data_IF_052000503110
#
_entry.id   IF_052000503110
#
_cell.length_a   1.000
_cell.length_b   1.000
_cell.length_c   1.000
_cell.angle_alpha   90.00
_cell.angle_beta   90.00
_cell.angle_gamma   90.00
#
_symmetry.space_group_name_H-M   'P 1'
#
loop_
_entity.id
_entity.type
_entity.pdbx_description
1 polymer ?
#
# COMPACT_ATOMS: atom_id res chain seq x y z
N UNK A 1 11.46 15.36 26.34
CA UNK A 1 9.99 14.46 27.05
C UNK A 1 8.51 15.95 26.36
N UNK A 2 8.73 17.04 26.91
CA UNK A 2 7.77 17.80 27.16
C UNK A 2 8.12 18.47 25.43
N UNK A 3 8.58 18.48 24.82
CA UNK A 3 8.51 19.06 23.47
C UNK A 3 7.87 17.91 22.27
N UNK A 4 8.22 16.90 22.48
CA UNK A 4 7.73 15.21 21.72
C UNK A 4 6.12 15.68 22.35
N UNK A 5 5.68 15.87 23.15
CA UNK A 5 4.54 15.68 23.80
C UNK A 5 3.79 16.57 23.23
N UNK A 6 3.92 17.83 23.25
CA UNK A 6 3.16 18.92 22.22
C UNK A 6 2.71 18.64 20.69
N UNK A 7 4.27 18.48 19.95
CA UNK A 7 3.84 18.06 18.75
C UNK A 7 2.78 16.98 18.87
N UNK A 8 2.48 15.54 19.51
CA UNK A 8 1.80 15.06 19.46
C UNK A 8 0.70 15.26 19.80
N UNK A 9 0.12 16.36 21.03
CA UNK A 9 -1.28 16.66 20.91
C UNK A 9 -1.64 17.69 19.62
N UNK A 10 -0.74 18.43 18.53
CA UNK A 10 -1.17 18.92 17.77
C UNK A 10 -1.19 17.86 16.64
N UNK A 11 -0.74 16.93 16.44
CA UNK A 11 -0.83 15.54 15.74
C UNK A 11 -2.42 14.87 15.97
N UNK A 12 -2.67 14.82 17.35
CA UNK A 12 -3.52 14.08 17.50
C UNK A 12 -4.92 15.42 17.30
N UNK A 13 -4.51 16.01 17.49
CA UNK A 13 -5.72 17.18 17.08
C UNK A 13 -6.02 17.43 15.57
N UNK A 14 -4.99 17.29 15.18
CA UNK A 14 -5.60 17.71 13.61
C UNK A 14 -6.16 16.36 13.37
N UNK A 15 -5.68 15.16 13.46
CA UNK A 15 -6.09 13.78 12.78
C UNK A 15 -7.63 13.44 12.80
N UNK A 16 -7.89 14.40 13.78
CA UNK A 16 -9.45 14.02 14.92
C UNK A 16 -10.12 14.77 14.93
N UNK A 17 -9.99 16.10 13.91
CA UNK A 17 -10.51 17.17 14.28
C UNK A 17 -11.71 17.66 13.57
N UNK A 18 -12.28 16.52 12.76
CA UNK A 18 -13.30 16.67 12.09
C UNK A 18 -14.26 15.05 12.27
N UNK A 19 -13.76 14.38 12.94
CA UNK A 19 -14.38 12.98 13.23
C UNK A 19 -14.88 12.87 14.64
N UNK A 20 -15.64 12.38 14.99
CA UNK A 20 -16.37 11.09 15.89
C UNK A 20 -16.01 9.86 16.04
N UNK A 21 -16.12 9.51 17.71
CA UNK A 21 -16.43 8.13 17.74
C UNK A 21 -17.76 7.68 17.52
N UNK A 22 -17.67 6.15 17.12
CA UNK A 22 -19.19 6.03 17.09
C UNK A 22 -18.99 4.09 17.96
N UNK A 23 -20.30 3.88 17.94
CA UNK A 23 -20.75 2.70 18.80
C UNK A 23 -19.89 1.49 17.91
N UNK A 24 -19.74 1.17 16.49
CA UNK A 24 -19.40 -0.29 16.12
C UNK A 24 -18.27 0.35 15.28
N UNK A 25 -17.38 0.37 15.36
CA UNK A 25 -16.25 0.93 14.58
C UNK A 25 -15.64 0.07 13.90
N UNK A 26 -15.42 0.61 12.86
CA UNK A 26 -14.38 -0.06 11.45
C UNK A 26 -12.64 0.19 11.30
N UNK A 27 -12.58 -0.79 11.58
CA UNK A 27 -11.29 -0.80 11.12
C UNK A 27 -10.78 -1.41 10.07
N UNK A 28 -10.01 -0.47 8.82
CA UNK A 28 -9.11 -0.81 7.74
C UNK A 28 -8.44 -1.01 7.69
N UNK A 29 -7.27 -1.71 7.24
CA UNK A 29 -5.71 -2.13 7.39
C UNK A 29 -5.67 -2.69 6.14
N UNK A 30 -4.67 -1.43 5.84
CA UNK A 30 -4.10 -1.26 4.08
C UNK A 30 -2.83 -2.25 4.28
N UNK A 31 -2.60 -2.92 3.62
CA UNK A 31 -0.87 -3.56 3.03
C UNK A 31 -0.97 -3.63 1.91
N UNK A 32 0.35 -3.27 1.21
CA UNK A 32 1.09 -2.94 -0.45
C UNK A 32 2.46 -2.58 -0.04
N UNK A 33 3.28 -3.05 -1.16
CA UNK A 33 4.73 -2.43 -1.19
C UNK A 33 4.77 -0.60 -1.46
N UNK A 34 5.53 -0.83 -1.09
CA UNK A 34 6.03 1.37 -1.44
C UNK A 34 5.86 1.35 -3.55
N UNK A 35 5.11 2.19 -3.21
CA UNK A 35 4.90 2.22 -4.83
C UNK A 35 3.80 1.66 -5.59
N UNK A 36 3.28 0.69 -4.60
CA UNK A 36 2.12 -0.13 -5.17
C UNK A 36 0.59 1.08 -5.93
N UNK A 37 0.81 2.02 -4.66
CA UNK A 37 -0.69 3.31 -4.81
C UNK A 37 -1.39 2.79 -3.81
N UNK A 38 -1.11 2.77 -2.61
CA UNK A 38 -2.06 2.69 -1.56
C UNK A 38 -2.70 4.10 -1.24
N UNK A 39 -2.48 5.15 -1.50
CA UNK A 39 -3.51 6.18 -1.30
C UNK A 39 -4.31 6.14 -2.19
N UNK A 40 -4.38 5.55 -3.50
CA UNK A 40 -6.29 5.76 -3.85
C UNK A 40 -6.39 4.52 -3.60
N UNK A 41 -5.84 3.47 -2.57
CA UNK A 41 -6.96 2.25 -2.17
C UNK A 41 -7.32 3.07 -0.99
N UNK A 42 -6.61 3.74 -0.21
CA UNK A 42 -6.93 4.86 0.91
C UNK A 42 -8.17 5.85 0.55
N UNK A 43 -7.98 6.66 -0.57
CA UNK A 43 -9.27 7.17 -0.98
C UNK A 43 -11.06 6.61 -1.18
N UNK A 44 -10.27 5.10 -1.93
CA UNK A 44 -11.19 4.42 -2.26
C UNK A 44 -12.45 3.99 -0.69
N UNK A 45 -11.32 3.59 -0.02
CA UNK A 45 -11.64 3.25 1.43
C UNK A 45 -12.68 3.88 2.12
N UNK A 46 -12.10 5.31 1.98
CA UNK A 46 -12.17 6.10 2.93
C UNK A 46 -14.23 6.39 2.75
N UNK A 47 -14.37 6.44 1.22
CA UNK A 47 -16.09 6.30 0.62
C UNK A 47 -16.83 5.27 1.19
N UNK A 48 -16.36 4.62 2.53
CA UNK A 48 -17.21 3.46 3.27
C UNK A 48 -17.69 4.48 4.38
N UNK A 49 -17.67 4.99 4.69
CA UNK A 49 -17.83 6.18 5.66
C UNK A 49 -18.43 7.36 5.65
N UNK A 50 -19.38 7.30 6.02
CA UNK A 50 -20.68 8.42 6.59
C UNK A 50 -19.87 9.27 6.39
N UNK A 51 -20.20 10.98 5.93
CA UNK A 51 -19.80 12.08 6.20
C UNK A 51 -17.89 11.86 6.25
N UNK A 52 -17.56 10.95 5.66
CA UNK A 52 -15.60 10.57 5.66
C UNK A 52 -15.30 10.83 6.93
N UNK A 53 -16.46 10.02 8.25
CA UNK A 53 -15.86 9.87 9.62
C UNK A 53 -14.93 8.68 9.85
N UNK A 54 -13.58 8.83 9.61
CA UNK A 54 -12.79 8.12 9.40
C UNK A 54 -11.40 8.61 9.96
N UNK A 55 -10.52 8.55 10.75
CA UNK A 55 -9.16 8.69 11.14
C UNK A 55 -7.89 8.35 9.98
N UNK A 56 -7.43 8.62 9.12
CA UNK A 56 -6.50 7.74 8.12
C UNK A 56 -5.05 8.04 9.39
N UNK A 57 -4.82 6.90 9.44
CA UNK A 57 -3.39 6.95 9.80
C UNK A 57 -2.28 6.63 9.02
N UNK A 58 -1.19 6.92 8.73
CA UNK A 58 0.32 6.94 7.68
C UNK A 58 0.99 7.74 8.30
N UNK A 59 1.95 6.93 8.93
CA UNK A 59 3.23 7.56 9.17
C UNK A 59 4.25 8.18 8.45
N UNK A 60 4.09 8.27 7.04
CA UNK A 60 4.22 9.10 6.03
C UNK A 60 4.19 10.83 6.11
N UNK A 61 3.00 10.75 6.96
CA UNK A 61 2.04 11.69 6.74
C UNK A 61 2.45 12.43 8.24
N UNK A 62 2.64 11.80 8.77
CA UNK A 62 3.74 12.45 10.59
C UNK A 62 4.54 12.92 10.38
N UNK A 63 5.50 12.49 9.60
CA UNK A 63 6.89 12.54 9.24
C UNK A 63 7.48 14.27 9.50
N UNK A 64 6.47 15.12 8.40
CA UNK A 64 6.75 16.83 8.36
C UNK A 64 6.73 16.94 9.68
N UNK A 65 5.72 16.83 10.55
CA UNK A 65 5.96 17.37 11.97
C UNK A 65 7.42 17.12 12.77
N UNK A 66 8.01 16.15 12.54
CA UNK A 66 9.71 16.20 13.29
C UNK A 66 10.33 17.72 12.86
N UNK A 67 10.67 18.55 14.42
CA UNK A 67 11.25 19.75 14.63
C UNK A 67 12.24 20.05 13.15
N UNK A 68 13.00 19.24 13.03
CA UNK A 68 14.31 19.71 12.16
C UNK A 68 13.97 18.91 10.52
N UNK A 69 12.21 18.59 10.35
CA UNK A 69 12.03 17.53 9.51
C UNK A 69 12.29 18.51 7.53
N UNK A 70 11.84 19.44 8.02
CA UNK A 70 12.17 20.62 6.83
C UNK A 70 13.58 20.98 6.53
N UNK A 71 14.61 21.38 7.46
CA UNK A 71 15.67 21.49 7.43
C UNK A 71 16.89 20.29 6.62
N UNK A 72 16.60 18.90 7.09
CA UNK A 72 17.37 17.79 7.01
C UNK A 72 16.92 17.45 5.52
N UNK A 73 15.46 17.29 5.14
CA UNK A 73 14.87 17.59 3.72
C UNK A 73 15.46 18.63 2.90
N UNK A 74 15.31 19.53 2.73
CA UNK A 74 16.57 20.18 2.08
C UNK A 74 18.15 19.85 2.20
N UNK A 75 18.75 19.87 3.03
CA UNK A 75 20.07 19.72 3.54
C UNK A 75 20.43 18.34 3.45
N UNK A 76 19.86 17.36 3.96
CA UNK A 76 20.12 15.84 3.66
C UNK A 76 19.30 15.29 2.89
N UNK A 77 18.30 14.62 2.13
CA UNK A 77 17.37 14.66 1.74
C UNK A 77 17.27 12.70 1.68
N UNK A 78 18.56 12.46 1.58
CA UNK A 78 18.86 10.67 1.68
C UNK A 78 18.99 10.35 3.22
N UNK A 79 19.05 11.28 4.60
CA UNK A 79 18.64 11.28 5.90
C UNK A 79 17.66 11.33 6.07
N UNK A 80 16.68 12.18 5.54
CA UNK A 80 15.23 12.69 6.21
C UNK A 80 14.26 10.96 7.08
N UNK A 81 14.19 10.29 5.76
CA UNK A 81 13.15 9.19 6.61
C UNK A 81 14.31 8.22 7.14
N UNK A 82 15.40 8.19 7.50
CA UNK A 82 16.39 7.45 9.23
C UNK A 82 16.21 8.22 10.01
N UNK A 83 16.64 9.55 9.51
CA UNK A 83 16.18 10.57 10.88
C UNK A 83 14.48 10.54 11.85
N UNK A 84 13.23 10.70 11.25
CA UNK A 84 12.11 11.33 10.80
C UNK A 84 11.19 9.69 11.66
N UNK A 85 11.85 8.76 11.21
CA UNK A 85 11.12 7.75 11.81
C UNK A 85 11.03 7.15 12.64
N UNK A 86 11.85 7.05 13.84
CA UNK A 86 11.58 7.14 15.52
C UNK A 86 10.61 7.99 16.01
N UNK A 87 10.31 9.40 15.48
CA UNK A 87 9.54 10.43 16.40
C UNK A 87 7.92 10.20 15.90
N UNK A 88 8.53 9.87 13.97
CA UNK A 88 6.84 9.34 13.81
C UNK A 88 6.22 8.13 13.71
N UNK A 89 6.91 6.91 13.89
CA UNK A 89 6.83 6.07 14.53
C UNK A 89 6.13 5.93 15.91
N UNK A 90 6.49 6.84 16.62
CA UNK A 90 6.21 6.87 17.58
C UNK A 90 5.04 7.36 17.94
N UNK A 91 4.81 8.70 17.67
CA UNK A 91 3.44 9.19 17.06
C UNK A 91 2.48 8.71 17.02
N UNK A 92 2.87 8.22 15.26
CA UNK A 92 1.94 6.77 14.66
C UNK A 92 1.22 5.82 15.69
N UNK A 93 2.57 5.25 16.30
CA UNK A 93 1.93 4.39 17.39
C UNK A 93 0.95 4.50 18.26
N UNK A 94 0.68 5.63 19.09
CA UNK A 94 0.25 6.49 20.17
C UNK A 94 -0.95 6.79 19.10
N UNK A 95 -1.02 7.57 18.02
CA UNK A 95 -2.40 7.85 17.89
C UNK A 95 -3.16 6.64 17.11
N UNK A 96 -2.68 5.34 16.74
CA UNK A 96 -3.29 4.36 16.49
C UNK A 96 -3.64 3.90 17.81
N UNK A 97 -3.44 3.71 18.87
CA UNK A 97 -3.92 4.03 20.07
C UNK A 97 -4.95 4.09 20.65
N UNK A 98 -4.84 6.15 20.78
CA UNK A 98 -5.45 6.83 21.22
C UNK A 98 -7.44 6.68 20.38
N UNK A 99 -7.02 6.61 19.24
CA UNK A 99 -8.45 6.66 17.96
C UNK A 99 -8.79 4.82 18.05
N UNK A 100 -8.30 4.14 18.69
CA UNK A 100 -9.11 2.84 18.88
C UNK A 100 -9.40 2.89 20.26
N UNK A 101 -8.85 3.24 21.19
CA UNK A 101 -9.66 3.41 22.32
C UNK A 101 -10.76 4.42 22.64
N UNK A 102 -10.60 5.28 21.71
CA UNK A 102 -12.05 6.28 21.76
C UNK A 102 -13.01 6.12 20.82
N UNK A 103 -12.67 4.38 20.04
CA UNK A 103 -13.89 4.15 19.04
C UNK A 103 -13.75 4.72 17.91
N UNK A 104 -12.76 5.36 17.76
CA UNK A 104 -12.93 5.80 15.94
C UNK A 104 -12.79 4.85 15.03
N UNK A 105 -13.73 5.19 13.85
CA UNK A 105 -13.52 4.46 12.71
C UNK A 105 -12.13 4.93 12.52
N UNK A 106 -11.16 3.83 11.23
CA UNK A 106 -10.10 4.05 11.13
C UNK A 106 -9.46 3.52 10.31
N UNK A 107 -8.66 3.82 9.07
CA UNK A 107 -7.90 3.25 8.04
C UNK A 107 -6.23 3.72 8.26
N UNK A 108 -5.86 3.01 8.79
CA UNK A 108 -4.07 1.82 8.91
C UNK A 108 -3.29 1.73 7.74
N UNK A 109 -2.41 2.70 7.02
CA UNK A 109 -1.85 2.32 6.21
C UNK A 109 -0.53 1.44 6.89
N UNK A 110 -0.20 0.80 6.19
CA UNK A 110 0.89 -0.44 6.49
C UNK A 110 1.67 -1.22 5.53
N UNK A 111 2.86 -1.80 5.29
CA UNK A 111 3.72 -2.24 3.73
C UNK A 111 3.00 -3.78 3.99
N UNK A 112 2.86 -4.24 5.56
CA UNK A 112 2.83 -5.89 5.60
C UNK A 112 3.23 -6.55 5.72
N UNK A 113 4.55 -6.39 5.88
CA UNK A 113 6.62 -6.95 4.98
C UNK A 113 6.18 -8.15 6.20
N UNK A 114 5.59 -8.50 7.26
CA UNK A 114 5.88 -9.47 8.29
C UNK A 114 4.33 -9.29 9.08
N UNK A 115 3.91 -10.77 10.04
CA UNK A 115 3.29 -10.83 10.64
C UNK A 115 2.63 -9.79 11.83
N UNK A 116 3.68 -8.88 12.11
CA UNK A 116 3.40 -8.43 13.30
C UNK A 116 2.16 -7.10 13.19
N UNK A 117 1.32 -7.30 12.54
CA UNK A 117 -0.02 -6.66 12.52
C UNK A 117 -1.42 -7.18 12.94
N UNK A 118 -0.75 -8.53 12.10
CA UNK A 118 -1.75 -9.82 12.42
C UNK A 118 -2.08 -10.23 13.79
N UNK A 119 -0.49 -9.88 14.35
CA UNK A 119 -0.43 -10.62 15.88
C UNK A 119 -0.70 -9.75 17.08
N UNK A 120 -0.36 -8.42 16.74
CA UNK A 120 -0.29 -7.49 17.63
C UNK A 120 -1.72 -6.43 17.28
N UNK A 121 -1.78 -5.86 16.37
CA UNK A 121 -3.14 -4.93 15.96
C UNK A 121 -4.31 -5.48 15.89
N UNK A 122 -4.52 -6.63 15.14
CA UNK A 122 -5.86 -6.95 14.83
C UNK A 122 -6.34 -7.62 16.04
N UNK A 123 -5.62 -8.60 16.50
CA UNK A 123 -6.57 -8.79 17.94
C UNK A 123 -7.48 -7.92 19.19
N UNK A 124 -6.31 -6.77 19.20
CA UNK A 124 -6.42 -5.98 19.98
C UNK A 124 -7.82 -5.15 19.30
N UNK A 125 -7.55 -4.70 18.40
CA UNK A 125 -8.81 -3.95 17.36
C UNK A 125 -10.30 -4.94 17.70
N UNK A 126 -10.26 -6.43 17.53
CA UNK A 126 -10.88 -7.49 17.34
C UNK A 126 -11.87 -7.54 18.91
N UNK A 127 -10.74 -7.54 19.66
CA UNK A 127 -11.37 -7.09 21.02
C UNK A 127 -12.17 -6.34 21.94
N UNK A 128 -11.22 -5.26 21.11
CA UNK A 128 -12.32 -3.89 21.31
C UNK A 128 -13.32 -4.02 20.36
N UNK A 129 -13.98 -4.49 20.07
CA UNK A 129 -15.22 -4.62 19.36
C UNK A 129 -15.56 -3.95 17.94
N UNK A 130 -14.32 -3.93 17.21
CA UNK A 130 -14.06 -3.18 15.68
C UNK A 130 -14.37 -4.04 14.57
N UNK A 131 -14.81 -4.08 13.58
CA UNK A 131 -14.91 -4.67 12.64
C UNK A 131 -13.91 -4.56 11.76
N UNK A 132 -13.42 -5.42 11.32
CA UNK A 132 -11.42 -5.33 10.55
C UNK A 132 -11.56 -5.99 9.53
N UNK A 133 -11.36 -5.02 8.28
CA UNK A 133 -11.70 -4.91 6.94
C UNK A 133 -9.98 -5.31 6.66
N UNK A 134 -9.42 -6.29 6.41
CA UNK A 134 -8.14 -6.40 5.47
C UNK A 134 -8.12 -6.21 4.01
N UNK A 135 -7.34 -4.73 3.32
CA UNK A 135 -6.85 -4.76 2.32
C UNK A 135 -5.76 -5.03 1.49
N UNK A 136 -5.21 -5.88 1.00
CA UNK A 136 -4.18 -5.85 -0.21
C UNK A 136 -3.88 -5.36 -0.92
N UNK A 137 -3.04 -4.68 -1.75
CA UNK A 137 -3.03 -3.71 -3.00
C UNK A 137 -2.12 -4.49 -4.16
N UNK A 138 -2.67 -5.56 -5.07
CA UNK A 138 -1.44 -6.22 -5.51
C UNK A 138 -0.96 -5.83 -6.80
N UNK A 139 0.34 -5.64 -6.61
CA UNK A 139 1.15 -4.47 -7.72
C UNK A 139 2.08 -5.58 -8.67
N UNK A 140 2.47 -5.30 -9.50
CA UNK A 140 3.83 -6.03 -9.86
C UNK A 140 5.27 -5.29 -9.83
N UNK A 141 6.50 -6.17 -9.17
CA UNK A 141 7.92 -5.40 -9.00
C UNK A 141 7.73 -4.66 -9.68
N UNK A 142 7.90 -4.54 -11.22
CA UNK A 142 8.19 -3.36 -12.14
C UNK A 142 7.26 -2.47 -12.09
N UNK A 143 5.88 -2.66 -12.42
CA UNK A 143 4.97 -1.56 -11.62
C UNK A 143 5.21 -0.44 -10.43
N UNK A 144 5.48 -0.97 -9.92
CA UNK A 144 5.87 -0.41 -8.20
C UNK A 144 7.19 0.37 -8.05
N UNK A 145 8.36 -0.35 -9.02
CA UNK A 145 9.52 0.20 -8.91
C UNK A 145 9.27 1.61 -9.88
N UNK A 146 9.19 1.52 -10.86
CA UNK A 146 8.45 2.59 -11.77
C UNK A 146 8.02 3.88 -11.25
N UNK A 147 6.91 3.51 -10.64
CA UNK A 147 6.01 4.64 -10.06
C UNK A 147 6.97 5.57 -8.71
N UNK A 148 7.83 4.47 -7.94
CA UNK A 148 8.44 5.12 -7.26
C UNK A 148 9.79 5.98 -7.39
N UNK A 149 10.35 6.02 -8.54
CA UNK A 149 11.44 6.52 -9.73
C UNK A 149 10.38 7.82 -10.06
N UNK A 150 9.14 7.45 -10.75
CA UNK A 150 8.44 8.85 -10.80
C UNK A 150 7.59 9.83 -9.95
N UNK A 151 7.30 9.50 -8.85
CA UNK A 151 6.98 9.94 -7.81
C UNK A 151 8.45 10.97 -7.29
N UNK A 152 9.21 10.31 -7.27
CA UNK A 152 10.59 11.22 -6.56
C UNK A 152 11.43 11.71 -7.96
N UNK A 153 11.08 11.56 -9.34
CA UNK A 153 11.15 13.00 -9.77
C UNK A 153 10.56 13.99 -10.14
N UNK A 154 9.40 13.49 -9.47
CA UNK A 154 7.96 14.69 -9.53
C UNK A 154 8.62 15.33 -8.30
N UNK A 155 8.60 14.70 -7.34
CA UNK A 155 8.76 15.59 -6.06
C UNK A 155 9.96 16.58 -5.96
N UNK A 156 11.28 16.16 -6.81
CA UNK A 156 12.44 17.01 -7.07
C UNK A 156 11.90 18.24 -7.90
N UNK A 157 11.27 17.91 -8.67
CA UNK A 157 10.94 18.80 -9.41
C UNK A 157 10.13 19.92 -8.81
N UNK A 158 9.18 19.96 -8.07
CA UNK A 158 8.18 20.55 -7.63
C UNK A 158 8.76 21.30 -6.34
N UNK A 159 9.60 20.22 -5.17
CA UNK A 159 9.91 20.57 -3.84
C UNK A 159 11.53 21.23 -4.13
N UNK A 160 12.49 20.70 -4.95
CA UNK A 160 13.80 20.74 -5.18
C UNK A 160 14.10 19.26 -4.57
N UNK A 161 13.75 18.89 -4.01
CA UNK A 161 14.20 17.29 -2.83
C UNK A 161 12.77 15.98 -3.09
N UNK A 162 13.36 14.96 -3.18
CA UNK A 162 12.59 13.90 -3.38
C UNK A 162 12.77 13.16 -1.82
N UNK A 163 12.14 11.83 -1.90
CA UNK A 163 12.33 10.46 -0.90
C UNK A 163 12.67 9.48 -2.27
N UNK A 164 13.52 9.36 -2.39
CA UNK A 164 13.84 7.70 -3.17
C UNK A 164 13.94 6.41 -2.62
N UNK A 165 13.08 5.45 -2.70
CA UNK A 165 13.00 4.48 -1.70
C UNK A 165 14.02 3.13 -2.07
N UNK A 166 14.53 3.32 -1.29
CA UNK A 166 16.22 1.38 -1.77
C UNK A 166 15.30 0.75 -2.14
N UNK A 167 16.14 -0.25 -2.96
CA UNK A 167 15.67 -1.34 -3.39
C UNK A 167 15.39 -2.31 -2.46
N UNK A 168 15.92 -2.47 -1.12
CA UNK A 168 15.86 -3.76 -0.38
C UNK A 168 14.58 -3.39 0.51
N UNK A 169 14.39 -2.03 0.63
CA UNK A 169 12.72 -1.67 1.80
C UNK A 169 11.80 -1.99 0.68
N UNK A 170 11.98 -1.83 -0.98
CA UNK A 170 11.02 -2.51 -1.47
C UNK A 170 10.40 -3.82 -1.84
N UNK A 171 12.12 -5.13 -1.78
CA UNK A 171 11.76 -5.81 -1.87
C UNK A 171 11.04 -6.61 -0.73
N UNK A 172 11.64 -6.32 0.59
CA UNK A 172 11.37 -6.47 1.93
C UNK A 172 9.81 -6.81 1.91
N UNK A 173 9.07 -5.72 1.10
CA UNK A 173 7.37 -5.57 1.31
C UNK A 173 7.25 -5.92 0.51
N UNK A 174 7.43 -6.30 -0.81
CA UNK A 174 7.01 -7.01 -2.13
C UNK A 174 6.73 -8.33 -1.62
N UNK A 175 8.30 -9.18 -1.20
CA UNK A 175 7.87 -10.45 -0.83
C UNK A 175 6.90 -10.72 0.09
N UNK A 176 7.44 -9.60 1.59
CA UNK A 176 6.78 -10.53 3.03
C UNK A 176 5.28 -10.08 2.66
N UNK A 177 4.44 -9.33 1.91
CA UNK A 177 3.21 -8.89 2.10
C UNK A 177 1.96 -10.31 1.56
N UNK A 178 2.86 -11.39 0.85
CA UNK A 178 1.87 -12.35 0.32
C UNK A 178 1.46 -13.35 1.10
N UNK A 179 3.08 -13.54 2.43
CA UNK A 179 2.74 -14.55 3.54
C UNK A 179 2.26 -13.76 4.38
N UNK A 180 2.37 -12.54 4.86
CA UNK A 180 0.85 -12.35 5.88
C UNK A 180 -0.12 -12.39 5.52
N UNK A 181 -0.19 -11.99 4.33
CA UNK A 181 -1.65 -11.59 4.08
C UNK A 181 -2.50 -12.88 3.83
N UNK A 182 -1.56 -14.42 3.66
CA UNK A 182 -2.01 -15.82 3.94
C UNK A 182 -2.21 -16.04 5.70
N UNK A 183 -1.05 -15.84 6.14
CA UNK A 183 -0.86 -15.90 7.37
C UNK A 183 -2.04 -15.39 8.28
N UNK A 184 -2.55 -13.87 7.62
CA UNK A 184 -4.02 -13.16 8.44
C UNK A 184 -5.03 -14.19 8.06
N UNK A 185 -5.30 -14.59 6.70
CA UNK A 185 -6.30 -15.54 5.90
C UNK A 185 -6.34 -16.81 6.99
N UNK A 186 -5.10 -17.53 7.15
CA UNK A 186 -5.36 -19.23 7.65
C UNK A 186 -5.44 -19.01 9.31
N UNK A 187 -5.21 -17.66 10.08
CA UNK A 187 -5.78 -17.73 11.17
C UNK A 187 -7.15 -16.85 11.95
N UNK A 188 -7.93 -16.42 10.40
CA UNK A 188 -8.65 -15.96 10.93
C UNK A 188 -8.63 -14.37 11.41
N UNK A 189 -7.70 -13.53 11.16
CA UNK A 189 -7.36 -12.15 11.64
C UNK A 189 -8.18 -11.32 11.05
N UNK A 190 -9.60 -11.70 10.55
CA UNK A 190 -9.93 -10.54 10.07
C UNK A 190 -11.40 -10.84 10.13
N UNK A 191 -12.32 -9.69 9.54
CA UNK A 191 -13.78 -10.10 9.72
C UNK A 191 -14.09 -10.10 7.84
N UNK A 192 -13.63 -9.23 7.23
CA UNK A 192 -13.04 -9.18 5.90
C UNK A 192 -11.69 -9.16 5.16
N UNK A 193 -11.77 -10.05 3.82
CA UNK A 193 -10.08 -9.83 3.74
C UNK A 193 -10.64 -9.66 1.94
N UNK A 194 -9.99 -8.33 1.47
CA UNK A 194 -10.19 -8.31 0.35
C UNK A 194 -8.93 -7.91 -0.81
N UNK A 195 -8.26 -8.60 -1.96
CA UNK A 195 -7.84 -8.17 -2.87
C UNK A 195 -7.49 -7.48 -4.02
N UNK A 196 -6.79 -6.51 -4.03
CA UNK A 196 -7.10 -5.48 -5.12
C UNK A 196 -5.97 -4.90 -6.11
N UNK A 197 -5.97 -4.60 -7.19
CA UNK A 197 -4.83 -4.15 -8.08
C UNK A 197 -5.27 -3.07 -8.43
N UNK A 198 -4.37 -2.17 -9.42
CA UNK A 198 -4.31 -0.70 -9.46
C UNK A 198 -5.97 -1.22 -10.85
N UNK A 199 -6.93 0.12 -10.77
CA UNK A 199 -7.78 0.30 -11.75
C UNK A 199 -7.32 1.75 -12.69
N UNK A 200 -8.11 2.04 -13.77
CA UNK A 200 -8.08 2.91 -14.69
C UNK A 200 -7.36 3.99 -13.87
N UNK A 201 -7.86 4.92 -12.89
CA UNK A 201 -7.62 5.68 -12.20
C UNK A 201 -7.73 5.20 -10.56
N UNK A 202 -6.82 5.76 -9.99
CA UNK A 202 -6.02 6.31 -9.06
C UNK A 202 -6.89 5.64 -7.84
N UNK A 203 -8.14 6.62 -7.79
CA UNK A 203 -9.14 6.37 -6.59
C UNK A 203 -10.69 5.05 -7.18
N UNK A 204 -10.14 4.36 -8.30
CA UNK A 204 -10.92 3.15 -8.54
C UNK A 204 -10.51 1.69 -8.90
N UNK A 205 -9.67 1.35 -7.51
CA UNK A 205 -8.94 -0.09 -7.38
C UNK A 205 -9.86 -1.31 -7.93
N UNK A 206 -9.51 -1.64 -8.74
CA UNK A 206 -10.01 -2.93 -8.87
C UNK A 206 -10.05 -4.69 -7.89
N UNK A 207 -11.45 -5.01 -7.56
CA UNK A 207 -11.40 -6.20 -6.56
C UNK A 207 -10.93 -7.25 -7.19
N UNK A 208 -9.91 -8.15 -6.76
CA UNK A 208 -9.45 -9.67 -7.09
C UNK A 208 -9.47 -10.64 -6.74
N UNK A 209 -10.05 -10.53 -5.23
CA UNK A 209 -10.48 -11.68 -4.08
C UNK A 209 -10.99 -11.26 -2.99
N UNK A 210 -12.08 -11.61 -2.36
CA UNK A 210 -12.99 -10.94 -1.43
C UNK A 210 -12.81 -12.92 -0.23
N UNK A 211 -12.87 -12.35 0.59
CA UNK A 211 -13.27 -13.91 1.74
C UNK A 211 -13.80 -13.40 3.09
N UNK A 212 -14.96 -13.64 2.95
CA UNK A 212 -15.25 -13.38 4.57
C UNK A 212 -15.56 -14.73 5.82
N UNK A 213 -14.91 -13.77 7.42
CA UNK A 213 -14.68 -14.76 8.51
C UNK A 213 -16.36 -15.31 8.54
N UNK A 214 -16.56 -16.19 8.16
CA UNK A 214 -17.93 -16.75 8.63
C UNK A 214 -18.37 -17.11 10.17
N UNK A 215 -17.48 -16.72 10.96
CA UNK A 215 -17.89 -16.68 12.66
C UNK A 215 -18.42 -15.40 12.89
N UNK A 216 -18.44 -14.02 11.65
CA UNK A 216 -18.56 -12.56 12.24
C UNK A 216 -19.49 -12.13 10.79
N UNK A 217 -20.07 -13.07 10.37
CA UNK A 217 -21.02 -12.99 9.45
C UNK A 217 -22.21 -11.79 9.83
N UNK A 218 -22.76 -11.65 11.18
CA UNK A 218 -23.86 -10.84 11.23
C UNK A 218 -22.82 -9.17 11.45
N UNK A 219 -21.97 -9.08 11.87
CA UNK A 219 -21.25 -8.00 12.26
C UNK A 219 -21.00 -7.35 10.55
N UNK A 220 -20.61 -8.10 9.55
CA UNK A 220 -20.37 -8.14 8.16
C UNK A 220 -21.40 -7.52 7.69
N UNK A 221 -22.51 -8.01 7.77
CA UNK A 221 -23.53 -7.52 7.15
C UNK A 221 -24.02 -5.95 7.32
N UNK A 222 -23.46 -5.28 8.22
CA UNK A 222 -24.24 -4.11 8.42
C UNK A 222 -22.66 -3.31 7.28
N UNK A 223 -21.51 -3.71 7.45
CA UNK A 223 -20.60 -3.06 6.23
C UNK A 223 -20.48 -3.42 4.75
N UNK A 224 -21.21 -4.40 4.58
CA UNK A 224 -21.93 -5.19 3.66
C UNK A 224 -23.07 -4.71 3.21
N UNK A 225 -23.98 -3.76 3.53
CA UNK A 225 -25.57 -3.35 3.67
C UNK A 225 -24.75 -2.45 2.36
N UNK A 226 -23.63 -1.96 2.05
CA UNK A 226 -23.50 -0.80 1.48
C UNK A 226 -23.23 -1.38 0.12
N UNK A 227 -23.54 -2.05 -0.45
CA UNK A 227 -23.37 -2.93 -1.32
C UNK A 227 -22.82 -3.34 -3.01
N UNK A 228 -22.01 -2.00 -2.90
CA UNK A 228 -21.34 -1.72 -3.97
C UNK A 228 -20.09 -2.50 -3.89
N UNK A 229 -19.64 -3.07 -2.95
CA UNK A 229 -18.22 -3.65 -3.00
C UNK A 229 -17.73 -5.20 -2.86
N UNK A 230 -19.17 -5.40 -3.11
CA UNK A 230 -18.96 -7.00 -3.30
C UNK A 230 -19.70 -7.45 -4.90
N UNK A 231 -19.03 -6.92 -5.56
CA UNK A 231 -19.73 -7.73 -7.34
C UNK A 231 -19.90 -9.82 -7.57
N UNK A 232 -20.99 -9.87 -7.89
CA UNK A 232 -20.82 -11.26 -8.32
C UNK A 232 -19.85 -11.77 -8.97
N UNK A 233 -18.86 -11.03 -9.68
CA UNK A 233 -17.95 -11.23 -9.85
C UNK A 233 -16.36 -11.69 -9.30
N UNK A 234 -16.55 -11.27 -8.13
CA UNK A 234 -15.34 -11.93 -6.94
C UNK A 234 -15.30 -13.16 -6.28
N UNK A 235 -17.11 -13.46 -6.56
CA UNK A 235 -17.68 -15.36 -6.05
C UNK A 235 -17.16 -15.97 -7.28
N UNK A 236 -16.57 -15.43 -8.67
CA UNK A 236 -16.74 -16.30 -9.89
C UNK A 236 -14.70 -16.49 -10.05
N UNK A 237 -14.12 -16.17 -9.40
CA UNK A 237 -12.97 -16.28 -9.85
C UNK A 237 -12.23 -16.93 -9.25
N UNK A 238 -12.02 -18.77 -9.32
CA UNK A 238 -11.45 -19.73 -8.84
C UNK A 238 -10.32 -19.50 -8.05
N UNK A 239 -9.73 -18.59 -7.81
CA UNK A 239 -8.63 -18.07 -6.62
C UNK A 239 -8.70 -19.37 -5.29
N UNK A 240 -8.06 -20.04 -5.28
CA UNK A 240 -7.99 -20.88 -3.66
C UNK A 240 -7.47 -20.07 -2.76
N UNK A 241 -6.88 -19.57 -2.55
CA UNK A 241 -6.53 -18.51 -1.51
C UNK A 241 -5.73 -16.90 -2.05
N UNK A 242 -6.28 -16.32 -0.66
CA UNK A 242 -5.49 -14.85 -1.35
C UNK A 242 -3.64 -14.25 -1.63
N UNK A 243 -3.47 -15.56 -0.89
CA UNK A 243 -1.96 -15.53 -1.97
C UNK A 243 -1.54 -15.83 -3.10
N UNK A 244 -2.61 -16.60 -3.26
CA UNK A 244 -2.43 -17.23 -4.79
C UNK A 244 -2.90 -15.66 -5.72
N UNK A 245 -4.36 -15.44 -4.85
CA UNK A 245 -4.44 -14.09 -5.69
C UNK A 245 -3.55 -12.95 -6.28
N UNK A 246 -2.85 -12.43 -5.16
CA UNK A 246 -1.71 -11.35 -5.07
C UNK A 246 -0.81 -12.08 -6.18
N UNK A 247 -0.49 -13.06 -6.06
CA UNK A 247 0.68 -13.69 -7.04
C UNK A 247 0.62 -13.59 -8.72
N UNK A 248 -0.81 -14.01 -8.58
CA UNK A 248 -1.31 -14.24 -9.99
C UNK A 248 -1.91 -12.79 -10.31
N UNK A 249 -2.20 -11.80 -9.40
CA UNK A 249 -2.89 -10.70 -10.47
C UNK A 249 -1.49 -9.79 -10.68
N UNK A 250 -0.01 -9.82 -9.24
CA UNK A 250 1.74 -9.36 -10.05
C UNK A 250 1.61 -10.02 -12.11
N UNK A 251 1.79 -10.79 -11.65
CA UNK A 251 1.81 -11.61 -13.32
C UNK A 251 1.38 -10.85 -14.38
N UNK A 252 -0.23 -10.64 -13.84
CA UNK A 252 -0.73 -10.23 -14.97
C UNK A 252 -0.54 -8.91 -15.50
N UNK A 253 -0.09 -7.84 -14.11
CA UNK A 253 0.09 -6.93 -14.05
C UNK A 253 1.61 -6.59 -15.19
N UNK A 254 2.37 -7.89 -15.01
CA UNK A 254 3.63 -7.66 -15.60
C UNK A 254 3.39 -7.51 -16.78
N UNK A 255 2.74 -8.44 -16.82
CA UNK A 255 2.40 -8.47 -18.90
C UNK A 255 1.32 -7.02 -19.72
N UNK A 256 0.76 -6.28 -18.69
CA UNK A 256 0.17 -5.60 -19.08
C UNK A 256 0.57 -4.49 -18.99
N UNK A 257 1.83 -4.16 -18.41
CA UNK A 257 2.75 -2.91 -18.40
C UNK A 257 3.55 -2.30 -19.31
N UNK A 258 4.03 -4.12 -19.60
CA UNK A 258 5.58 -4.25 -20.16
C UNK A 258 6.06 -3.04 -21.41
N UNK A 259 5.29 -3.24 -22.40
CA UNK A 259 5.01 -1.90 -23.15
C UNK A 259 4.73 -0.56 -23.06
N UNK A 260 4.08 -0.25 -22.17
CA UNK A 260 3.76 1.29 -21.48
C UNK A 260 5.83 1.70 -21.14
N UNK A 261 6.04 0.45 -19.89
CA UNK A 261 7.40 0.73 -19.50
C UNK A 261 8.91 1.60 -20.70
N UNK A 262 8.52 1.68 -21.57
CA UNK A 262 9.86 1.97 -22.92
C UNK A 262 9.36 3.72 -22.46
N UNK A 263 8.45 4.68 -22.46
CA UNK A 263 7.91 5.46 -22.44
C UNK A 263 8.44 6.13 -21.03
N UNK A 264 8.07 5.21 -20.02
CA UNK A 264 8.04 5.78 -18.80
C UNK A 264 9.28 5.60 -18.05
N UNK A 265 10.42 5.15 -18.76
CA UNK A 265 11.75 5.09 -18.58
C UNK A 265 12.42 5.99 -18.89
N UNK A 266 12.10 6.10 -20.19
CA UNK A 266 12.80 7.49 -21.18
C UNK A 266 12.23 8.64 -20.41
N UNK A 267 11.00 8.85 -19.69
CA UNK A 267 10.72 10.05 -19.02
C UNK A 267 11.88 10.26 -17.91
N UNK A 268 11.75 9.22 -17.10
CA UNK A 268 12.59 9.42 -15.78
C UNK A 268 14.62 9.69 -15.89
N UNK A 269 14.65 8.95 -17.31
CA UNK A 269 16.07 8.96 -17.76
C UNK A 269 16.54 10.67 -18.00
N UNK A 270 14.95 11.64 -18.80
CA UNK A 270 14.87 12.55 -19.34
C UNK A 270 15.61 13.51 -17.82
N UNK A 271 14.03 13.47 -16.95
CA UNK A 271 14.48 13.74 -15.82
C UNK A 271 15.83 13.83 -15.06
N UNK A 272 16.15 12.58 -14.60
CA UNK A 272 17.51 12.61 -14.34
C UNK A 272 19.06 13.12 -14.99
N UNK A 273 18.98 13.13 -16.52
CA UNK A 273 19.84 13.79 -16.89
C UNK A 273 19.44 15.56 -16.54
N UNK A 274 18.63 15.98 -16.85
CA UNK A 274 18.03 17.36 -16.48
C UNK A 274 18.36 18.28 -15.11
N UNK A 275 18.41 17.34 -14.20
CA UNK A 275 18.99 17.82 -13.05
C UNK A 275 20.26 17.27 -12.64
N UNK A 276 20.70 16.49 -13.45
CA UNK A 276 22.05 15.99 -13.09
C UNK A 276 22.25 14.84 -12.53
N UNK A 277 21.43 13.59 -12.08
CA UNK A 277 21.37 13.03 -11.07
C UNK A 277 22.35 12.08 -10.47
N UNK A 278 22.45 11.76 -9.41
CA UNK A 278 23.42 11.03 -8.48
C UNK A 278 24.12 10.47 -9.65
N UNK A 279 25.39 9.62 -8.76
CA UNK A 279 25.49 7.94 -9.22
C UNK A 279 24.75 7.03 -8.57
N UNK A 280 24.26 6.77 -7.44
CA UNK A 280 23.54 5.92 -6.85
C UNK A 280 22.22 6.41 -7.10
N UNK A 281 21.63 7.24 -7.52
CA UNK A 281 20.33 7.20 -8.21
C UNK A 281 20.35 6.91 -10.15
N UNK A 282 21.16 6.36 -10.56
CA UNK A 282 21.21 6.25 -12.13
C UNK A 282 21.32 4.65 -11.34
N UNK A 283 22.28 4.37 -10.83
CA UNK A 283 22.52 2.41 -10.35
C UNK A 283 21.32 2.19 -10.10
N UNK A 284 20.16 2.43 -9.59
CA UNK A 284 18.91 1.94 -8.92
C UNK A 284 18.48 2.15 -9.89
N UNK A 285 18.29 2.91 -10.93
CA UNK A 285 17.64 2.96 -12.56
C UNK A 285 18.28 2.02 -13.03
N UNK A 286 19.44 1.73 -12.91
CA UNK A 286 19.93 0.72 -13.83
C UNK A 286 19.52 -0.98 -13.60
N UNK A 287 19.62 -1.15 -11.73
CA UNK A 287 18.86 -2.39 -11.60
C UNK A 287 17.02 -2.39 -12.14
N UNK A 288 16.60 -1.19 -11.98
CA UNK A 288 15.46 -1.54 -12.59
C UNK A 288 15.00 -1.89 -14.49
N UNK A 289 16.16 -1.30 -14.36
CA UNK A 289 16.44 -1.58 -16.45
C UNK A 289 16.29 -3.05 -16.45
N UNK A 290 16.95 -3.49 -15.84
CA UNK A 290 17.69 -4.83 -16.15
C UNK A 290 16.24 -5.83 -15.41
N UNK A 291 15.93 -5.20 -14.46
CA UNK A 291 14.45 -6.38 -13.94
C UNK A 291 13.49 -6.31 -15.35
N UNK A 292 13.50 -4.79 -15.94
CA UNK A 292 12.87 -4.89 -17.19
C UNK A 292 12.82 -5.33 -18.28
N UNK A 293 13.93 -5.61 -18.81
CA UNK A 293 14.68 -6.59 -19.68
C UNK A 293 14.37 -7.89 -19.73
N UNK A 294 14.80 -8.23 -18.41
CA UNK A 294 14.61 -10.24 -17.57
C UNK A 294 13.33 -10.30 -18.06
N UNK A 295 12.36 -9.72 -17.56
CA UNK A 295 11.10 -9.57 -17.38
C UNK A 295 9.99 -9.68 -19.22
N UNK A 296 10.70 -8.88 -20.19
CA UNK A 296 10.60 -8.62 -21.33
C UNK A 296 10.95 -9.63 -22.02
N UNK A 297 11.86 -10.31 -21.60
CA UNK A 297 12.47 -11.80 -22.49
C UNK A 297 11.83 -13.08 -22.27
N UNK A 298 11.26 -13.06 -20.79
CA UNK A 298 10.46 -13.91 -20.37
C UNK A 298 9.14 -14.07 -20.78
N UNK A 299 8.35 -12.93 -21.02
CA UNK A 299 7.48 -13.14 -21.90
C UNK A 299 6.88 -13.35 -23.27
N UNK A 300 8.30 -12.75 -24.11
CA UNK A 300 8.56 -13.06 -25.04
C UNK A 300 8.84 -14.58 -25.60
N UNK A 301 9.52 -14.85 -24.17
CA UNK A 301 9.45 -16.79 -24.52
C UNK A 301 8.55 -17.67 -24.56
N UNK A 302 7.50 -16.98 -23.08
CA UNK A 302 6.34 -17.79 -23.11
C UNK A 302 5.00 -17.59 -24.25
N UNK A 303 4.85 -16.42 -25.24
CA UNK A 303 4.31 -16.21 -25.67
C UNK A 303 4.77 -17.02 -27.30
N UNK A 304 6.07 -16.87 -27.59
CA UNK A 304 6.75 -18.22 -28.54
C UNK A 304 6.38 -19.58 -28.04
N UNK A 305 6.38 -20.05 -26.79
CA UNK A 305 5.96 -21.65 -26.53
C UNK A 305 4.49 -20.93 -26.67
N UNK A 306 3.75 -20.96 -26.66
CA UNK A 306 2.24 -20.59 -26.45
C UNK A 306 1.89 -21.39 -28.10
N UNK A 307 2.60 -20.57 -28.78
CA UNK A 307 2.15 -20.44 -29.80
C UNK A 307 2.43 -21.41 -30.35
N UNK A 308 3.90 -22.39 -30.42
CA UNK A 308 4.21 -23.37 -30.79
C UNK A 308 2.62 -24.68 -30.40
N UNK A 309 2.20 -24.68 -29.15
CA UNK A 309 1.43 -25.40 -28.68
C UNK A 309 0.38 -25.19 -29.86
N UNK A 310 -0.34 -23.78 -29.45
CA UNK A 310 -1.78 -23.35 -30.35
C UNK A 310 -1.11 -23.82 -31.75
N UNK A 311 -0.19 -24.08 -32.49
CA UNK A 311 0.12 -24.15 -33.49
C UNK A 311 0.07 -26.06 -34.00
N UNK A 312 0.52 -26.92 -32.80
CA UNK A 312 1.05 -28.34 -32.35
C UNK A 312 -0.53 -28.79 -32.26
N UNK A 313 -1.54 -28.09 -31.74
CA UNK A 313 -3.18 -28.34 -31.07
C UNK A 313 -3.82 -28.38 -32.68
N UNK A 314 -3.63 -28.09 -33.77
CA UNK A 314 -4.23 -27.61 -35.09
C UNK A 314 -4.22 -28.90 -35.76
#
# INVERSE_FOLDING_TARGET
EDEHKKYYEVIKRLWTADQYPVENPIAVIIGGQTGAGKSGLISYSQKMFPDNNVVIINSDEIKPFHPYGEEIAKKYPELYTKVTDQESNTWTSKLFEDVRNEKYNLIFEGTMKNNRIADEAIPILQGLGYTVVVRGLAVSGLESRLSIHERYEGQVKHKGWGRLVVPEHHNQTFNGMPNTIEYIEQNGRYDVLEIYTRGKTPDMPVLKYANHNKNTIEKTSQVLKNKKFITKESQKNNYMNAKDSILKVREENEEQIIDDCKERFAAIINSMNDRHASKSEKEQLFELLELYNNTNEKLKKKDYVKKIVDDEVR
#
